data_IF_374309363173
#
_entry.id   IF_374309363173
#
_cell.length_a   1.000
_cell.length_b   1.000
_cell.length_c   1.000
_cell.angle_alpha   90.00
_cell.angle_beta   90.00
_cell.angle_gamma   90.00
#
_symmetry.space_group_name_H-M   'P 1'
#
loop_
_entity.id
_entity.type
_entity.pdbx_description
1 polymer ?
#
# COMPACT_ATOMS: atom_id res chain seq x y z
N UNK A 1 16.44 16.73 3.02
CA UNK A 1 15.08 16.06 3.32
C UNK A 1 14.70 14.67 3.73
N UNK A 2 14.02 14.25 4.42
CA UNK A 2 13.94 12.93 4.59
C UNK A 2 12.36 12.68 4.07
N UNK A 3 12.42 11.42 3.91
CA UNK A 3 11.12 10.67 3.36
C UNK A 3 10.49 10.31 4.29
N UNK A 4 8.81 10.50 4.31
CA UNK A 4 7.74 10.04 5.45
C UNK A 4 7.88 8.36 5.63
N UNK A 5 7.26 8.14 3.99
CA UNK A 5 7.41 6.55 3.94
C UNK A 5 8.65 5.57 3.87
N UNK A 6 9.15 6.35 2.76
CA UNK A 6 10.30 5.49 1.90
C UNK A 6 11.52 5.63 3.10
N UNK A 7 12.19 4.25 3.16
CA UNK A 7 13.67 3.95 4.15
C UNK A 7 14.70 3.98 3.12
N UNK A 8 15.48 5.59 3.24
CA UNK A 8 16.60 5.35 1.82
C UNK A 8 17.49 4.85 2.16
N UNK A 9 18.01 4.27 3.47
CA UNK A 9 19.40 3.42 3.81
C UNK A 9 18.46 2.04 3.11
N UNK A 10 17.28 1.60 3.38
CA UNK A 10 16.99 0.30 2.74
C UNK A 10 16.95 0.08 1.39
N UNK A 11 16.25 1.00 0.44
CA UNK A 11 16.02 1.58 -0.85
C UNK A 11 17.65 1.32 -1.43
N UNK A 12 18.64 2.44 -0.89
CA UNK A 12 19.99 2.06 -1.56
C UNK A 12 20.36 1.27 -1.47
N UNK A 13 20.15 0.01 -0.07
CA UNK A 13 20.97 -1.14 -0.49
C UNK A 13 20.44 -1.87 -1.57
N UNK A 14 19.28 -1.99 -2.04
CA UNK A 14 18.36 -2.81 -2.82
C UNK A 14 19.08 -2.36 -4.02
N UNK A 15 19.02 -1.31 -4.45
CA UNK A 15 19.36 -0.35 -5.81
C UNK A 15 20.80 -0.64 -6.08
N UNK A 16 21.79 -0.89 -5.11
CA UNK A 16 22.87 -0.84 -5.38
C UNK A 16 23.30 -2.63 -5.29
N UNK A 17 22.12 -3.23 -5.22
CA UNK A 17 22.24 -5.11 -5.52
C UNK A 17 21.81 -5.41 -6.46
N UNK A 18 20.57 -4.65 -6.86
CA UNK A 18 19.46 -5.49 -7.74
C UNK A 18 18.51 -4.14 -8.23
N UNK A 19 18.94 -3.09 -8.84
CA UNK A 19 18.00 -2.24 -9.49
C UNK A 19 16.93 -2.36 -10.27
N UNK A 20 16.96 -3.67 -11.01
CA UNK A 20 16.13 -4.18 -11.31
C UNK A 20 14.92 -4.85 -10.74
N UNK A 21 14.94 -5.36 -9.56
CA UNK A 21 14.36 -5.97 -8.67
C UNK A 21 13.73 -5.15 -7.81
N UNK A 22 14.20 -3.62 -7.58
CA UNK A 22 13.50 -2.66 -6.95
C UNK A 22 12.38 -2.13 -7.64
N UNK A 23 12.69 -2.07 -9.43
CA UNK A 23 11.80 -1.51 -10.48
C UNK A 23 10.76 -2.72 -10.37
N UNK A 24 10.88 -3.68 -9.96
CA UNK A 24 9.85 -4.72 -10.51
C UNK A 24 8.95 -4.51 -9.04
N UNK A 25 9.43 -4.47 -7.72
CA UNK A 25 9.12 -4.58 -6.62
C UNK A 25 8.21 -3.31 -6.57
N UNK A 26 8.20 -2.12 -7.08
CA UNK A 26 8.04 -0.60 -7.23
C UNK A 26 6.43 -1.08 -8.32
N UNK A 27 6.74 -1.75 -9.15
CA UNK A 27 5.96 -1.64 -9.81
C UNK A 27 4.82 -2.47 -9.87
N UNK A 28 4.77 -3.93 -8.77
CA UNK A 28 3.89 -4.87 -8.19
C UNK A 28 2.90 -4.18 -7.07
N UNK A 29 3.65 -2.92 -6.32
CA UNK A 29 3.20 -2.55 -4.93
C UNK A 29 2.06 -1.40 -6.00
N UNK A 30 2.69 -0.66 -6.95
CA UNK A 30 1.97 0.21 -7.49
C UNK A 30 0.59 -0.58 -7.97
N UNK A 31 0.65 -1.27 -8.52
CA UNK A 31 -0.21 -2.42 -8.79
C UNK A 31 -1.59 -2.35 -8.21
N UNK A 32 -0.63 -2.93 -6.86
CA UNK A 32 -1.88 -3.18 -6.12
C UNK A 32 -2.39 -2.48 -4.97
N UNK A 33 -1.71 -0.96 -5.22
CA UNK A 33 -2.56 0.02 -4.58
C UNK A 33 -3.97 0.56 -5.66
N UNK A 34 -3.02 0.39 -7.04
CA UNK A 34 -4.11 0.61 -7.81
C UNK A 34 -5.51 0.33 -7.86
N UNK A 35 -5.04 -1.21 -7.34
CA UNK A 35 -6.38 -2.07 -7.37
C UNK A 35 -7.24 -2.05 -6.17
N UNK A 36 -6.68 -1.50 -4.80
CA UNK A 36 -7.04 -0.72 -3.44
C UNK A 36 -8.06 0.56 -3.89
N UNK A 37 -7.70 1.56 -4.95
CA UNK A 37 -8.12 2.85 -5.27
C UNK A 37 -9.42 2.23 -5.87
N UNK A 38 -9.60 1.13 -6.84
CA UNK A 38 -10.61 0.65 -7.46
C UNK A 38 -11.27 0.35 -6.72
N UNK A 39 -11.34 -0.36 -5.20
CA UNK A 39 -12.18 -1.24 -4.48
C UNK A 39 -12.60 -0.12 -3.66
N UNK A 40 -11.81 1.28 -3.43
CA UNK A 40 -12.51 2.61 -2.95
C UNK A 40 -13.92 2.96 -3.56
N UNK A 41 -13.08 3.03 -4.91
CA UNK A 41 -14.23 3.55 -6.00
C UNK A 41 -15.52 2.90 -6.25
N UNK A 42 -15.18 1.58 -5.97
CA UNK A 42 -16.88 0.67 -5.92
C UNK A 42 -17.38 0.38 -4.84
N UNK A 43 -17.02 0.90 -3.50
CA UNK A 43 -17.98 0.75 -2.13
C UNK A 43 -19.36 0.96 -2.37
N UNK A 44 -20.04 0.21 -2.54
CA UNK A 44 -21.71 -0.02 -2.00
C UNK A 44 -21.80 1.48 -1.19
N UNK A 45 -22.61 2.49 -1.28
CA UNK A 45 -22.65 3.34 -0.30
C UNK A 45 -23.75 2.79 1.44
N UNK A 46 -24.36 2.17 0.73
CA UNK A 46 -24.99 1.30 1.77
C UNK A 46 -24.72 0.08 2.26
N UNK A 47 -24.40 -0.31 3.33
CA UNK A 47 -24.19 -1.76 3.57
C UNK A 47 -25.27 -2.52 3.93
N UNK A 48 -25.40 -3.85 3.77
CA UNK A 48 -24.10 -4.25 4.33
C UNK A 48 -23.44 -4.72 3.28
N UNK A 49 -21.87 -4.70 3.14
CA UNK A 49 -20.50 -5.29 2.20
C UNK A 49 -20.99 -6.74 2.14
N UNK A 50 -21.08 -7.92 1.14
CA UNK A 50 -20.89 -9.29 1.57
C UNK A 50 -19.38 -9.58 1.75
N UNK A 51 -20.04 -10.81 2.37
CA UNK A 51 -18.93 -11.34 3.25
C UNK A 51 -17.80 -11.69 1.70
N UNK A 52 -18.17 -12.13 0.84
CA UNK A 52 -17.15 -11.94 -0.19
C UNK A 52 -16.42 -11.14 -0.48
N UNK A 53 -16.70 -9.95 -0.29
CA UNK A 53 -16.02 -8.34 -0.97
C UNK A 53 -15.06 -7.99 0.68
N UNK A 54 -15.83 -8.17 1.34
CA UNK A 54 -14.89 -7.71 2.57
C UNK A 54 -13.86 -9.29 2.58
N UNK A 55 -13.54 -10.19 1.90
CA UNK A 55 -12.78 -11.37 2.43
C UNK A 55 -11.65 -10.86 1.09
N UNK A 56 -12.16 -10.30 0.21
CA UNK A 56 -11.41 -10.00 -1.51
C UNK A 56 -10.68 -8.53 -0.58
N UNK A 57 -11.20 -7.89 0.14
CA UNK A 57 -10.63 -6.66 0.61
C UNK A 57 -9.22 -7.20 1.62
N UNK A 58 -9.76 -8.15 2.89
CA UNK A 58 -8.69 -8.29 3.17
C UNK A 58 -7.44 -8.95 2.77
N UNK A 59 -7.70 -10.00 1.93
CA UNK A 59 -6.77 -10.44 0.90
C UNK A 59 -5.73 -9.66 -0.02
N UNK A 60 -6.44 -8.72 -0.24
CA UNK A 60 -5.81 -7.51 -1.09
C UNK A 60 -4.98 -7.04 -0.17
N UNK A 61 -5.26 -6.17 1.33
CA UNK A 61 -4.88 -5.42 2.18
C UNK A 61 -2.96 -6.37 2.49
N UNK A 62 -3.21 -7.54 2.91
CA UNK A 62 -2.68 -8.87 3.00
C UNK A 62 -1.32 -8.85 1.79
N UNK A 63 -1.42 -8.87 0.60
CA UNK A 63 -0.77 -8.58 -0.24
C UNK A 63 -0.06 -7.56 -0.65
N UNK A 64 -0.74 -6.31 0.11
CA UNK A 64 0.10 -4.97 -0.64
C UNK A 64 1.16 -4.89 0.61
N UNK A 65 0.44 -5.28 1.84
CA UNK A 65 1.53 -5.30 2.91
C UNK A 65 2.44 -6.29 2.91
N UNK A 66 2.77 -7.42 2.13
CA UNK A 66 3.85 -7.86 1.76
C UNK A 66 4.73 -7.41 0.72
N UNK A 67 3.92 -6.89 -0.21
CA UNK A 67 5.30 -6.00 -1.41
C UNK A 67 5.48 -4.55 -0.49
N UNK A 68 5.06 -4.09 0.11
CA UNK A 68 4.97 -3.15 0.83
C UNK A 68 6.40 -2.89 2.07
N UNK A 69 6.56 -4.29 2.49
CA UNK A 69 7.43 -4.48 3.51
C UNK A 69 9.16 -4.79 2.80
N UNK A 70 9.04 -5.34 1.60
CA UNK A 70 9.92 -5.86 0.77
C UNK A 70 10.68 -5.09 0.31
N UNK A 71 9.85 -3.49 0.40
CA UNK A 71 10.10 -2.25 -0.06
C UNK A 71 10.55 -1.29 1.00
N UNK A 72 10.79 -2.28 2.07
CA UNK A 72 11.34 -1.17 3.34
C UNK A 72 9.65 -0.47 3.64
N UNK A 73 9.02 -0.28 3.55
CA UNK A 73 7.79 0.97 3.54
C UNK A 73 7.65 0.88 4.89
N UNK A 74 7.80 2.56 5.73
CA UNK A 74 7.58 2.52 7.06
C UNK A 74 6.11 2.91 7.59
N UNK A 75 5.66 2.31 8.41
CA UNK A 75 4.50 2.45 9.10
C UNK A 75 3.32 2.14 8.01
N UNK A 76 3.00 1.86 6.77
CA UNK A 76 1.69 1.59 6.37
C UNK A 76 1.51 -0.02 6.04
N UNK A 77 2.95 -1.09 6.29
CA UNK A 77 2.73 -2.60 6.68
C UNK A 77 1.69 -2.62 7.99
N UNK A 78 2.24 -2.03 8.71
CA UNK A 78 1.56 -2.06 10.39
C UNK A 78 0.20 -1.58 10.18
N UNK A 79 -0.30 -0.35 9.51
CA UNK A 79 -1.78 0.23 9.41
C UNK A 79 -2.24 -0.56 8.54
N UNK A 80 -1.83 -1.94 7.39
CA UNK A 80 -2.14 -2.58 6.67
C UNK A 80 -2.69 -3.43 7.45
N UNK A 81 -1.94 -4.42 8.60
CA UNK A 81 -2.05 -5.66 9.48
C UNK A 81 -3.61 -5.27 9.94
N UNK A 82 -3.55 -3.88 10.75
CA UNK A 82 -4.65 -3.46 11.84
C UNK A 82 -5.80 -3.44 10.65
N UNK A 83 -5.79 -2.74 9.57
CA UNK A 83 -7.30 -2.90 9.03
C UNK A 83 -7.81 -4.41 8.34
N UNK A 84 -6.59 -5.18 8.01
CA UNK A 84 -6.99 -6.48 7.70
C UNK A 84 -7.95 -7.14 8.66
N UNK A 85 -7.14 -7.03 10.05
CA UNK A 85 -7.68 -7.71 11.38
C UNK A 85 -9.37 -7.55 11.85
N UNK A 86 -9.39 -5.98 11.20
CA UNK A 86 -10.58 -5.35 11.04
C UNK A 86 -11.86 -5.59 10.32
N UNK A 87 -11.38 -5.57 9.10
CA UNK A 87 -12.25 -6.31 8.10
C UNK A 87 -12.55 -7.50 8.40
N UNK A 88 -11.62 -8.71 9.04
CA UNK A 88 -11.46 -10.19 9.50
C UNK A 88 -12.49 -10.34 10.37
N UNK A 89 -12.69 -9.21 11.18
CA UNK A 89 -13.14 -9.21 12.47
C UNK A 89 -14.41 -9.14 12.37
N UNK A 90 -15.05 -8.58 10.99
CA UNK A 90 -16.73 -7.80 10.92
C UNK A 90 -16.81 -6.95 11.68
N UNK A 91 -15.86 -6.01 11.36
CA UNK A 91 -15.79 -4.64 11.88
C UNK A 91 -16.96 -3.32 10.88
N UNK A 92 -17.46 -2.90 11.58
CA UNK A 92 -18.62 -1.46 10.96
C UNK A 92 -17.86 -1.19 9.47
N UNK A 93 -18.50 -1.46 8.51
CA UNK A 93 -17.81 -0.97 6.83
C UNK A 93 -17.84 0.98 7.66
N UNK A 94 -18.42 1.46 7.72
CA UNK A 94 -18.09 2.79 7.91
C UNK A 94 -16.60 3.25 8.32
N UNK A 95 -16.53 2.34 9.64
CA UNK A 95 -14.75 2.41 10.31
C UNK A 95 -13.82 1.80 9.10
N UNK A 96 -14.06 0.87 8.40
CA UNK A 96 -13.34 0.38 7.23
C UNK A 96 -12.77 0.90 6.36
N UNK A 97 -14.20 1.61 5.68
CA UNK A 97 -14.40 2.74 4.65
C UNK A 97 -13.22 4.24 5.24
N UNK A 98 -13.26 4.59 6.10
CA UNK A 98 -12.74 5.77 6.63
C UNK A 98 -11.14 5.73 6.71
N UNK A 99 -10.94 4.28 7.68
CA UNK A 99 -9.37 4.09 7.45
C UNK A 99 -8.94 3.65 6.26
N UNK A 100 -9.58 2.77 5.59
CA UNK A 100 -8.87 2.96 4.23
C UNK A 100 -8.61 4.05 3.32
N UNK A 101 -9.59 5.00 3.15
CA UNK A 101 -9.55 6.42 2.79
C UNK A 101 -8.08 7.04 3.09
N UNK A 102 -7.86 6.31 4.94
CA UNK A 102 -6.24 7.58 5.25
C UNK A 102 -5.35 6.42 4.85
N UNK A 103 -5.67 5.41 4.87
CA UNK A 103 -4.12 4.18 4.02
C UNK A 103 -4.05 4.27 2.74
N UNK A 104 -5.04 5.42 1.96
CA UNK A 104 -4.69 4.96 0.46
C UNK A 104 -4.23 6.42 -0.04
N UNK A 105 -4.61 7.51 0.90
CA UNK A 105 -3.78 8.63 0.85
C UNK A 105 -2.62 8.47 1.34
N UNK A 106 -2.02 7.78 2.53
CA UNK A 106 -0.47 7.29 2.63
C UNK A 106 0.35 6.30 1.89
N UNK A 107 -0.49 5.81 0.80
CA UNK A 107 0.08 4.97 -0.18
C UNK A 107 0.13 5.65 -1.70
N UNK A 108 -0.57 7.00 -1.45
CA UNK A 108 -0.08 7.58 -2.41
C UNK A 108 0.81 8.63 -2.48
N UNK A 109 0.90 9.11 -1.10
CA UNK A 109 2.46 9.37 -0.74
C UNK A 109 3.32 8.67 -0.69
N UNK A 110 3.58 7.29 -0.41
CA UNK A 110 4.52 6.49 -0.44
C UNK A 110 5.14 6.44 -2.21
N UNK A 111 4.01 6.50 -2.37
CA UNK A 111 4.28 5.73 -4.27
C UNK A 111 5.22 6.99 -4.78
N UNK A 112 4.60 8.63 -4.88
CA UNK A 112 5.02 9.73 -4.99
C UNK A 112 6.89 9.75 -4.58
N UNK A 113 7.17 9.31 -3.02
CA UNK A 113 8.50 9.48 -2.60
C UNK A 113 9.34 8.08 -3.62
N UNK A 114 8.58 6.97 -3.85
CA UNK A 114 9.04 6.32 -4.32
C UNK A 114 9.99 6.98 -6.04
N UNK A 115 8.89 7.44 -6.61
CA UNK A 115 8.66 7.68 -7.81
C UNK A 115 9.75 8.75 -8.02
N UNK A 116 10.04 9.77 -6.74
CA UNK A 116 11.21 10.49 -6.92
C UNK A 116 12.24 10.25 -6.55
N UNK A 117 12.53 9.40 -5.78
CA UNK A 117 13.45 8.33 -5.59
C UNK A 117 14.57 7.92 -6.80
N UNK A 118 13.46 7.47 -7.63
CA UNK A 118 14.03 6.53 -8.91
C UNK A 118 14.41 7.30 -10.00
N UNK A 119 13.10 8.74 -9.78
CA UNK A 119 13.84 9.81 -11.47
C UNK A 119 15.19 10.09 -10.53
N UNK A 120 15.34 10.51 -9.44
CA UNK A 120 16.63 11.48 -9.31
C UNK A 120 17.90 10.28 -9.16
N UNK A 121 17.75 8.82 -9.80
CA UNK A 121 18.61 7.75 -9.50
C UNK A 121 18.95 7.97 -11.24
N UNK A 122 17.99 7.79 -12.11
CA UNK A 122 18.08 7.86 -13.72
C UNK A 122 18.96 9.28 -13.79
N UNK A 123 18.00 10.65 -13.33
CA UNK A 123 18.75 11.44 -14.05
C UNK A 123 20.40 12.16 -14.14
N UNK A 124 20.78 11.52 -12.97
CA UNK A 124 22.35 10.97 -13.22
C UNK A 124 23.02 10.92 -14.91
#
# INVERSE_FOLDING_TARGET
MGYRYLNADWVAMMSQDDRELLQDLYNLFAEQCGRLSEFLAQIPKNPPVDSQAANALADLLHKTRGSASSLGILHIPDAMRALEAEVRSGAAWDSVESTLRTLHSQLSEALGEFRSYIEAQDGR
#
